data_IF_437183169340
#
_entry.id   IF_437183169340
#
_cell.length_a   1.000
_cell.length_b   1.000
_cell.length_c   1.000
_cell.angle_alpha   90.00
_cell.angle_beta   90.00
_cell.angle_gamma   90.00
#
_symmetry.space_group_name_H-M   'P 1'
#
loop_
_entity.id
_entity.type
_entity.pdbx_description
1 polymer ?
#
# COMPACT_ATOMS: atom_id res chain seq x y z
N UNK A 1 8.81 5.19 -2.76
CA UNK A 1 8.55 4.76 -1.10
C UNK A 1 8.81 5.55 -0.20
N UNK A 2 8.61 5.04 1.05
CA UNK A 2 8.50 6.12 2.53
C UNK A 2 9.75 6.45 2.67
N UNK A 3 9.71 7.04 3.59
CA UNK A 3 11.45 7.61 4.33
C UNK A 3 11.63 6.09 4.92
N UNK A 4 13.09 6.26 5.22
CA UNK A 4 13.41 4.73 5.82
C UNK A 4 15.16 5.26 6.24
N UNK A 5 15.29 4.19 7.29
CA UNK A 5 17.13 4.40 7.72
C UNK A 5 17.26 2.97 8.28
N UNK A 6 18.53 2.74 8.53
CA UNK A 6 19.02 1.54 9.23
C UNK A 6 19.99 1.94 10.38
N UNK A 7 19.67 1.78 11.22
CA UNK A 7 19.98 1.77 12.41
C UNK A 7 20.08 0.20 12.89
N UNK A 8 21.56 0.47 14.26
CA UNK A 8 21.74 -0.64 14.70
C UNK A 8 21.45 -0.40 16.36
N UNK A 9 20.79 -1.35 16.15
CA UNK A 9 20.16 -1.69 18.00
C UNK A 9 21.49 -1.97 19.10
N UNK A 10 21.67 -0.99 20.08
CA UNK A 10 22.74 -1.13 20.86
C UNK A 10 21.83 -1.92 22.11
N UNK A 11 20.40 -1.63 22.68
CA UNK A 11 19.87 -2.41 23.63
C UNK A 11 18.54 -2.12 23.10
N UNK A 12 18.24 -3.73 24.00
CA UNK A 12 16.35 -3.31 23.91
C UNK A 12 16.12 -3.68 25.49
N UNK A 13 14.94 -2.94 25.50
CA UNK A 13 14.48 -3.34 27.14
C UNK A 13 12.74 -3.78 27.06
N UNK A 14 13.07 -4.50 27.49
CA UNK A 14 11.72 -5.45 27.01
C UNK A 14 10.49 -4.83 28.10
N UNK A 15 10.85 -4.36 29.49
CA UNK A 15 10.07 -4.44 30.40
C UNK A 15 9.20 -3.08 30.40
N UNK A 16 10.18 -1.64 30.03
CA UNK A 16 9.94 -0.60 29.24
C UNK A 16 9.36 -0.63 27.36
N UNK A 17 9.57 -1.53 26.88
CA UNK A 17 9.74 -0.99 25.30
C UNK A 17 10.61 -0.46 24.58
N UNK A 18 11.44 -0.14 25.35
CA UNK A 18 12.62 0.93 25.14
C UNK A 18 13.73 0.49 24.14
N UNK A 19 14.00 0.73 23.28
CA UNK A 19 14.99 0.34 21.97
C UNK A 19 16.01 1.27 21.88
N UNK A 20 17.16 1.70 22.24
CA UNK A 20 18.28 2.67 21.73
C UNK A 20 19.10 1.82 20.54
N UNK A 21 19.44 2.83 19.68
CA UNK A 21 20.25 2.63 19.12
C UNK A 21 21.31 2.92 18.67
N UNK A 22 22.83 2.57 18.20
CA UNK A 22 24.01 2.81 18.40
C UNK A 22 24.47 4.71 17.93
N UNK A 23 23.54 5.26 17.37
CA UNK A 23 23.50 6.42 16.81
C UNK A 23 22.05 7.13 16.92
N UNK A 24 22.20 8.46 16.46
CA UNK A 24 20.85 9.16 16.86
C UNK A 24 20.16 8.86 15.31
N UNK A 25 18.86 9.08 14.94
CA UNK A 25 18.23 8.60 13.80
C UNK A 25 18.49 10.31 13.07
N UNK A 26 18.56 9.80 11.84
CA UNK A 26 19.22 11.41 11.29
C UNK A 26 17.95 11.96 10.65
N UNK A 27 17.75 11.00 9.46
CA UNK A 27 16.53 11.37 8.33
C UNK A 27 15.74 11.71 8.65
N UNK A 28 14.73 11.49 10.10
CA UNK A 28 13.57 12.38 9.89
C UNK A 28 13.25 12.14 11.27
N UNK A 29 12.40 13.10 11.63
CA UNK A 29 11.41 13.18 13.21
C UNK A 29 10.12 12.19 12.47
N UNK A 30 10.49 10.97 13.40
CA UNK A 30 9.62 9.85 12.86
C UNK A 30 8.38 10.23 14.18
N UNK A 31 7.15 9.74 13.30
CA UNK A 31 5.78 10.20 14.73
C UNK A 31 5.11 8.90 14.57
N UNK A 32 4.34 8.46 15.59
CA UNK A 32 3.77 7.63 15.43
C UNK A 32 2.44 8.10 14.01
N UNK A 33 1.92 8.85 14.34
CA UNK A 33 0.71 9.40 13.52
C UNK A 33 1.43 9.19 12.02
N UNK A 34 2.27 8.83 12.00
CA UNK A 34 3.50 8.79 10.55
C UNK A 34 3.18 7.35 10.27
N UNK A 35 2.32 6.45 10.69
CA UNK A 35 2.60 5.34 10.11
C UNK A 35 3.97 4.52 10.41
N UNK A 36 4.84 4.32 11.20
CA UNK A 36 5.81 4.21 11.36
C UNK A 36 6.12 2.76 11.83
N UNK A 37 6.95 2.11 10.54
CA UNK A 37 7.23 0.40 11.32
C UNK A 37 8.88 0.44 11.66
N UNK A 38 8.96 -0.46 12.64
CA UNK A 38 10.27 -0.94 12.95
C UNK A 38 10.15 -2.58 12.53
N UNK A 39 11.17 -2.33 11.56
CA UNK A 39 11.58 -3.68 11.04
C UNK A 39 12.80 -4.39 11.39
N UNK A 40 12.93 -5.77 11.52
CA UNK A 40 13.82 -6.40 12.20
C UNK A 40 14.69 -6.80 11.06
N UNK A 41 16.12 -6.51 11.02
CA UNK A 41 16.65 -6.39 9.52
C UNK A 41 18.03 -7.62 10.02
N UNK A 42 17.97 -8.81 10.23
CA UNK A 42 18.98 -9.84 10.48
C UNK A 42 19.89 -9.38 9.37
N UNK A 43 21.45 -9.99 10.45
CA UNK A 43 22.77 -9.97 9.08
C UNK A 43 23.13 -11.25 9.69
N UNK A 44 23.53 -11.63 8.77
CA UNK A 44 24.37 -13.02 7.87
C UNK A 44 25.29 -12.75 7.15
N UNK A 45 26.54 -13.87 7.21
CA UNK A 45 27.67 -13.18 6.51
C UNK A 45 27.75 -14.49 5.32
N UNK A 46 27.01 -15.12 5.20
CA UNK A 46 27.17 -16.29 4.07
C UNK A 46 25.88 -17.42 4.40
N UNK A 47 24.72 -16.54 4.02
CA UNK A 47 23.42 -17.52 4.54
C UNK A 47 22.94 -18.24 3.06
N UNK A 48 22.41 -19.46 3.32
CA UNK A 48 21.99 -20.28 2.25
C UNK A 48 20.20 -20.47 2.48
N UNK A 49 19.66 -19.96 1.57
CA UNK A 49 18.38 -20.21 1.43
C UNK A 49 18.17 -21.22 1.33
N UNK A 50 17.38 -22.14 1.74
CA UNK A 50 16.84 -23.86 1.52
C UNK A 50 15.73 -23.93 1.97
N UNK A 51 14.73 -23.19 1.98
CA UNK A 51 13.36 -23.17 1.76
C UNK A 51 12.40 -21.57 1.41
N UNK A 52 11.28 -21.81 1.11
CA UNK A 52 10.80 -20.21 0.52
C UNK A 52 10.86 -19.32 1.13
N UNK A 53 11.57 -18.13 1.04
CA UNK A 53 11.69 -16.95 2.04
C UNK A 53 10.76 -15.93 1.77
N UNK A 54 10.14 -15.73 2.55
CA UNK A 54 8.74 -14.98 2.98
C UNK A 54 8.53 -13.54 3.74
N UNK A 55 7.65 -12.78 3.60
CA UNK A 55 7.80 -11.57 4.69
C UNK A 55 6.13 -12.46 5.52
N UNK A 56 6.26 -11.40 6.91
CA UNK A 56 4.87 -11.51 7.36
C UNK A 56 4.13 -11.18 6.46
N UNK A 57 3.02 -10.99 6.50
CA UNK A 57 1.66 -10.24 5.40
C UNK A 57 1.72 -8.89 6.06
N UNK A 58 1.38 -8.03 5.26
CA UNK A 58 0.71 -6.92 5.47
C UNK A 58 -0.39 -6.96 6.79
N UNK A 59 -0.59 -6.30 7.53
CA UNK A 59 -2.01 -6.20 9.04
C UNK A 59 -1.97 -4.83 8.71
N UNK A 60 -3.45 -4.34 8.05
CA UNK A 60 -3.92 -2.80 7.57
C UNK A 60 -4.40 -2.85 9.24
N UNK A 61 -4.56 -3.36 9.87
CA UNK A 61 -5.15 -3.01 11.69
C UNK A 61 -4.22 -2.26 12.27
N UNK A 62 -2.69 -3.31 11.90
CA UNK A 62 -1.63 -2.41 12.77
C UNK A 62 -0.59 -1.87 12.30
N UNK A 63 -0.66 -1.59 10.65
CA UNK A 63 0.10 -0.97 10.01
C UNK A 63 1.38 -1.03 9.63
N UNK A 64 1.54 -2.74 10.10
CA UNK A 64 2.60 -3.51 9.93
C UNK A 64 2.70 -4.69 9.17
N UNK A 65 4.15 -5.29 9.06
CA UNK A 65 4.46 -6.37 7.74
C UNK A 65 4.64 -6.13 6.29
N UNK A 66 4.52 -7.08 5.12
CA UNK A 66 4.68 -6.25 3.89
C UNK A 66 6.39 -6.23 3.55
N UNK A 67 6.85 -6.73 4.58
CA UNK A 67 8.53 -5.74 4.45
C UNK A 67 9.11 -7.29 4.54
N UNK A 68 10.33 -7.44 3.90
CA UNK A 68 11.50 -8.70 4.13
C UNK A 68 13.01 -7.56 4.14
N UNK A 69 13.80 -7.73 4.89
CA UNK A 69 15.10 -7.30 4.53
C UNK A 69 16.05 -7.81 5.70
N UNK A 70 16.91 -8.35 4.57
CA UNK A 70 18.14 -8.90 5.80
C UNK A 70 19.80 -8.55 4.94
N UNK A 71 19.95 -8.53 6.12
CA UNK A 71 21.86 -7.69 5.70
C UNK A 71 22.47 -8.87 5.55
N UNK A 72 23.38 -9.03 4.31
CA UNK A 72 24.67 -9.98 3.87
C UNK A 72 25.95 -9.57 3.83
N UNK A 73 26.96 -10.14 4.71
CA UNK A 73 27.92 -9.78 4.50
C UNK A 73 28.83 -10.09 3.31
N UNK A 74 28.84 -10.93 2.56
CA UNK A 74 29.53 -11.76 1.67
C UNK A 74 28.53 -12.14 0.27
N UNK A 75 28.13 -13.11 0.72
CA UNK A 75 27.51 -14.24 -0.16
C UNK A 75 26.13 -14.74 -0.12
N UNK A 76 25.17 -14.36 -0.80
CA UNK A 76 23.83 -15.27 -0.28
C UNK A 76 23.53 -16.15 -1.11
N UNK A 77 23.41 -17.53 -1.08
CA UNK A 77 23.25 -18.62 -1.37
C UNK A 77 21.38 -18.92 -1.65
N UNK A 78 21.20 -18.77 -3.31
CA UNK A 78 19.44 -19.38 -3.39
C UNK A 78 19.94 -20.22 -3.87
N UNK A 79 18.95 -21.49 -2.72
CA UNK A 79 18.53 -22.84 -3.12
C UNK A 79 17.27 -22.95 -3.48
N UNK A 80 16.20 -22.21 -2.62
CA UNK A 80 14.81 -22.09 -2.83
C UNK A 80 14.33 -20.58 -3.40
N UNK A 81 13.42 -20.36 -3.77
CA UNK A 81 12.69 -19.08 -4.01
C UNK A 81 12.44 -17.75 -3.16
N UNK A 82 12.62 -16.50 -2.89
CA UNK A 82 12.17 -15.54 -2.40
C UNK A 82 10.58 -15.19 -3.01
N UNK A 83 9.43 -15.62 -1.82
CA UNK A 83 7.97 -15.20 -3.07
C UNK A 83 7.14 -14.22 -2.21
N UNK A 84 6.85 -13.38 -2.10
CA UNK A 84 6.33 -12.02 -1.47
C UNK A 84 5.30 -11.99 -2.15
N UNK A 85 4.39 -12.55 -2.88
CA UNK A 85 3.40 -12.14 -3.41
C UNK A 85 2.08 -12.45 -2.39
N UNK A 86 1.29 -11.91 -2.55
CA UNK A 86 0.08 -11.37 -1.49
C UNK A 86 0.66 -10.69 -0.01
N UNK A 87 2.25 -10.65 0.20
CA UNK A 87 2.57 -10.03 1.27
C UNK A 87 2.53 -8.50 1.45
N UNK A 88 2.07 -7.79 0.48
CA UNK A 88 1.96 -6.45 0.31
C UNK A 88 0.93 -5.52 1.09
N UNK A 89 0.38 -4.39 0.33
CA UNK A 89 -0.89 -3.56 0.91
C UNK A 89 -1.74 -4.15 0.61
N UNK A 90 -2.63 -4.01 1.21
CA UNK A 90 -4.27 -4.69 0.87
C UNK A 90 -4.98 -3.97 -0.25
N UNK A 91 -5.25 -4.61 -1.41
CA UNK A 91 -6.42 -3.91 -2.06
C UNK A 91 -7.67 -3.32 -1.59
N UNK A 92 -8.54 -2.10 -1.99
CA UNK A 92 -9.35 -1.66 -1.27
C UNK A 92 -10.88 -2.62 -1.21
N UNK A 93 -11.76 -2.88 -0.31
CA UNK A 93 -12.56 -3.60 -0.87
C UNK A 93 -13.39 -3.00 -1.98
N UNK A 94 -14.20 -4.01 -2.78
CA UNK A 94 -15.39 -3.54 -3.50
C UNK A 94 -15.93 -3.45 -2.88
N UNK A 95 -16.76 -1.91 -3.96
CA UNK A 95 -17.62 -1.46 -3.31
C UNK A 95 -19.42 -1.61 -4.21
N UNK A 96 -20.61 -2.26 -3.79
CA UNK A 96 -21.58 -2.91 -3.76
C UNK A 96 -22.55 -1.81 -3.63
N UNK A 97 -23.84 -2.09 -4.69
CA UNK A 97 -25.38 -1.65 -4.39
C UNK A 97 -25.06 0.31 -4.86
N UNK A 98 -23.68 0.32 -5.47
CA UNK A 98 -23.91 2.06 -6.63
C UNK A 98 -25.11 1.70 -7.41
N UNK A 99 -26.32 2.41 -7.22
CA UNK A 99 -27.36 2.12 -7.92
C UNK A 99 -27.09 3.00 -9.18
N UNK A 100 -27.43 2.64 -10.53
CA UNK A 100 -27.50 3.39 -11.81
C UNK A 100 -25.97 3.70 -12.13
N UNK A 101 -26.21 3.64 -13.77
CA UNK A 101 -24.72 4.04 -14.63
C UNK A 101 -24.47 5.48 -13.75
N UNK A 102 -23.63 5.94 -12.97
CA UNK A 102 -23.24 7.07 -12.40
C UNK A 102 -21.88 7.33 -12.79
N UNK A 103 -21.91 8.66 -14.09
CA UNK A 103 -20.61 9.46 -15.05
C UNK A 103 -20.79 10.24 -13.60
N UNK A 104 -20.01 9.80 -12.72
CA UNK A 104 -19.07 11.21 -12.06
C UNK A 104 -18.96 12.08 -13.32
N UNK A 105 -19.06 13.22 -13.24
CA UNK A 105 -18.84 14.42 -14.00
C UNK A 105 -17.23 14.70 -13.78
N UNK A 106 -16.52 13.66 -14.06
CA UNK A 106 -14.72 13.51 -14.40
C UNK A 106 -14.87 14.12 -15.48
N UNK A 107 -15.12 14.18 -16.67
CA UNK A 107 -14.64 15.51 -18.07
C UNK A 107 -15.06 16.66 -17.71
N UNK A 108 -15.56 17.42 -16.30
CA UNK A 108 -16.04 18.54 -16.28
C UNK A 108 -14.95 18.97 -15.11
N UNK A 109 -14.28 18.22 -14.43
CA UNK A 109 -13.84 18.69 -12.90
C UNK A 109 -12.52 18.11 -13.38
N UNK A 110 -11.84 17.02 -14.09
CA UNK A 110 -10.92 16.67 -14.04
C UNK A 110 -10.68 15.83 -12.71
N UNK A 111 -11.19 15.47 -11.46
CA UNK A 111 -10.86 14.67 -10.37
C UNK A 111 -10.75 13.54 -10.16
N UNK A 112 -9.42 13.03 -10.32
CA UNK A 112 -9.01 11.55 -10.12
C UNK A 112 -9.48 11.35 -8.85
N UNK A 113 -9.89 11.77 -7.91
CA UNK A 113 -9.84 11.65 -6.63
C UNK A 113 -11.31 12.28 -5.69
N UNK A 114 -12.04 11.40 -5.39
CA UNK A 114 -13.00 11.89 -4.45
C UNK A 114 -13.24 11.72 -3.02
N UNK A 115 -13.99 12.80 -2.07
CA UNK A 115 -14.60 12.74 -0.88
C UNK A 115 -15.05 11.08 -0.30
N UNK A 116 -14.54 10.60 1.13
CA UNK A 116 -14.57 9.11 1.46
C UNK A 116 -16.39 9.21 1.31
N UNK A 117 -16.98 10.30 1.71
CA UNK A 117 -18.57 10.52 1.27
C UNK A 117 -19.19 9.51 0.26
N UNK A 118 -18.40 10.38 -1.09
CA UNK A 118 -18.71 9.88 -2.36
C UNK A 118 -19.14 8.26 -2.37
N UNK A 119 -20.55 8.18 -3.14
CA UNK A 119 -20.88 6.88 -3.21
C UNK A 119 -20.49 5.84 -4.49
N UNK A 120 -20.33 6.88 -5.48
CA UNK A 120 -20.08 6.29 -6.78
C UNK A 120 -18.75 6.06 -7.36
N UNK A 121 -17.69 5.80 -6.26
CA UNK A 121 -16.55 5.56 -6.55
C UNK A 121 -15.90 4.58 -5.75
N UNK A 122 -15.46 3.69 -6.36
CA UNK A 122 -14.27 2.88 -5.32
C UNK A 122 -13.49 3.66 -4.57
N UNK A 123 -13.08 2.77 -3.40
CA UNK A 123 -12.11 3.40 -2.46
C UNK A 123 -10.69 2.88 -3.59
N UNK A 124 -8.97 3.32 -3.06
CA UNK A 124 -7.86 3.54 -3.25
C UNK A 124 -7.26 2.52 -2.65
N UNK A 125 -6.52 1.62 -3.41
CA UNK A 125 -5.97 0.80 -2.58
C UNK A 125 -4.76 0.95 -1.04
N UNK A 126 -4.66 0.52 -0.09
CA UNK A 126 -3.77 1.08 0.22
C UNK A 126 -1.99 1.15 -0.40
N UNK A 127 -1.39 1.77 0.71
CA UNK A 127 -0.44 2.75 0.06
C UNK A 127 0.78 3.36 1.06
N UNK A 128 2.08 4.05 0.14
CA UNK A 128 2.74 4.61 1.55
C UNK A 128 1.77 5.82 1.96
N UNK A 129 1.20 6.34 1.15
CA UNK A 129 0.36 7.55 1.84
C UNK A 129 -1.14 6.86 2.50
N UNK A 130 -1.45 7.05 3.56
CA UNK A 130 -2.67 6.32 4.19
C UNK A 130 -3.68 7.47 4.39
N UNK A 131 -4.59 7.52 3.74
CA UNK A 131 -5.91 7.67 4.02
C UNK A 131 -7.07 7.24 4.33
N UNK A 132 -6.96 6.19 4.97
CA UNK A 132 -7.72 5.18 5.78
C UNK A 132 -7.49 4.82 6.95
N UNK A 133 -6.95 5.18 8.23
CA UNK A 133 -6.47 4.17 8.97
C UNK A 133 -7.99 4.13 9.63
N UNK A 134 -7.74 2.87 10.53
CA UNK A 134 -8.68 2.70 11.34
C UNK A 134 -9.04 3.78 12.39
N UNK A 135 -10.15 4.52 12.54
CA UNK A 135 -10.16 5.83 13.16
C UNK A 135 -9.66 7.25 12.69
N UNK A 136 -8.68 7.12 11.46
CA UNK A 136 -8.17 8.88 11.82
C UNK A 136 -8.34 8.69 10.20
N UNK A 137 -9.17 8.97 9.05
CA UNK A 137 -8.89 9.35 7.45
C UNK A 137 -8.05 10.80 7.93
N UNK A 138 -6.92 10.79 6.95
CA UNK A 138 -5.55 11.95 6.99
C UNK A 138 -5.91 12.55 5.84
N UNK A 139 -6.65 11.76 4.75
CA UNK A 139 -6.87 12.63 3.02
C UNK A 139 -8.55 11.96 2.73
N UNK A 140 -9.62 12.39 3.87
CA UNK A 140 -10.45 11.92 3.26
C UNK A 140 -11.40 12.55 1.30
N UNK A 141 -11.10 13.99 1.23
CA UNK A 141 -10.91 14.33 0.51
C UNK A 141 -10.42 13.52 -1.14
N UNK A 142 -9.68 12.48 -0.96
CA UNK A 142 -8.57 11.79 -1.77
C UNK A 142 -9.01 10.06 -1.73
N UNK A 143 -10.04 9.86 -0.71
CA UNK A 143 -10.18 8.27 -0.71
C UNK A 143 -10.56 7.52 -1.40
N UNK A 144 -11.15 7.90 -2.45
CA UNK A 144 -12.00 7.39 -3.52
C UNK A 144 -12.17 7.83 -5.00
N UNK A 145 -11.84 7.38 -6.26
CA UNK A 145 -11.28 7.15 -7.44
C UNK A 145 -10.46 6.93 -7.90
N UNK A 146 -10.35 7.08 -9.30
CA UNK A 146 -9.55 6.13 -10.16
C UNK A 146 -7.50 6.43 -10.20
N UNK A 147 -7.37 7.82 -9.56
CA UNK A 147 -6.37 8.53 -9.46
C UNK A 147 -5.61 7.29 -8.33
N UNK A 148 -4.71 7.29 -8.70
CA UNK A 148 -3.46 6.26 -7.77
C UNK A 148 -3.43 7.31 -6.50
N UNK A 149 -2.82 6.17 -5.11
CA UNK A 149 -2.67 6.81 -4.46
C UNK A 149 -1.03 6.46 -3.57
N UNK A 150 -0.16 6.98 -4.84
CA UNK A 150 1.01 6.88 -4.56
C UNK A 150 1.49 5.23 -4.87
N UNK A 151 2.13 4.73 -4.11
CA UNK A 151 1.89 3.07 -4.01
C UNK A 151 0.68 2.10 -3.87
N UNK A 152 -0.72 2.57 -3.71
CA UNK A 152 -1.70 1.81 -3.67
C UNK A 152 -2.49 2.47 -5.02
N UNK A 153 -3.05 1.50 -6.22
CA UNK A 153 -3.88 1.48 -7.08
C UNK A 153 -5.19 2.21 -6.88
N UNK A 154 -5.64 2.90 -8.05
CA UNK A 154 -6.94 3.21 -8.02
C UNK A 154 -8.31 2.65 -7.33
N UNK A 155 -9.31 3.13 -7.49
CA UNK A 155 -10.46 2.75 -7.25
C UNK A 155 -11.28 3.30 -8.40
N UNK A 156 -12.06 1.87 -9.16
CA UNK A 156 -12.93 2.73 -9.83
C UNK A 156 -14.07 3.48 -9.97
N UNK A 157 -14.60 4.24 -10.78
CA UNK A 157 -14.86 5.25 -10.88
C UNK A 157 -16.83 4.72 -11.65
N UNK A 158 -17.01 3.64 -11.58
CA UNK A 158 -18.51 3.42 -12.26
C UNK A 158 -18.08 2.04 -11.73
N UNK A 159 -20.29 1.59 -12.03
CA UNK A 159 -20.65 0.58 -11.39
C UNK A 159 -20.20 -0.75 -11.53
N UNK A 160 -19.69 -1.24 -12.81
CA UNK A 160 -18.67 -2.31 -12.96
C UNK A 160 -16.78 -2.05 -12.91
N UNK A 161 -16.59 -1.10 -12.70
CA UNK A 161 -15.41 -0.68 -13.03
C UNK A 161 -14.54 -1.20 -11.74
N UNK A 162 -13.08 -1.77 -12.29
CA UNK A 162 -11.77 -2.43 -11.14
C UNK A 162 -11.29 -1.17 -11.14
N UNK A 163 -10.80 -1.59 -9.52
CA UNK A 163 -9.95 -1.12 -9.25
C UNK A 163 -8.24 -1.16 -9.85
N UNK A 164 -7.01 0.11 -9.84
CA UNK A 164 -6.08 -0.73 -10.23
C UNK A 164 -5.31 -1.20 -9.11
N UNK A 165 -4.23 -1.81 -9.72
CA UNK A 165 -3.29 -2.28 -9.20
C UNK A 165 -1.81 -1.54 -8.37
N UNK A 166 -1.65 -1.82 -7.36
CA UNK A 166 -0.57 -0.92 -6.47
C UNK A 166 0.40 -1.32 -7.30
N UNK A 167 1.74 -0.56 -6.62
CA UNK A 167 3.21 -0.62 -7.47
C UNK A 167 4.12 -0.08 -6.00
N UNK A 168 5.14 -0.88 -5.88
CA UNK A 168 6.34 -0.94 -5.65
C UNK A 168 7.65 0.00 -6.40
N UNK A 169 7.48 -0.80 -7.69
CA UNK A 169 8.58 -0.55 -8.79
C UNK A 169 7.74 -0.97 -9.90
N UNK A 170 7.52 0.54 -11.18
CA UNK A 170 6.68 0.43 -12.37
C UNK A 170 5.88 0.96 -12.35
N UNK A 171 4.83 0.62 -12.93
CA UNK A 171 3.60 1.03 -12.91
C UNK A 171 2.47 -0.43 -12.77
N UNK A 172 1.82 0.06 -11.95
CA UNK A 172 0.79 -0.72 -11.42
C UNK A 172 -0.16 -1.46 -12.77
N UNK A 173 -1.22 -2.32 -12.73
CA UNK A 173 -1.83 -2.37 -14.23
C UNK A 173 -3.19 -1.88 -13.79
N UNK A 174 -3.83 -1.28 -15.13
CA UNK A 174 -5.09 -0.30 -14.72
C UNK A 174 -6.05 -1.34 -14.58
N UNK A 175 -7.19 -0.93 -13.92
CA UNK A 175 -8.26 -1.57 -13.42
C UNK A 175 -9.39 -1.71 -14.67
N UNK A 176 -10.41 -3.05 -15.06
CA UNK A 176 -11.51 -2.93 -15.69
C UNK A 176 -12.39 -1.69 -16.24
N UNK A 177 -12.36 -1.51 -17.26
CA UNK A 177 -13.89 -0.61 -17.29
C UNK A 177 -14.98 -1.28 -17.37
N UNK A 178 -15.93 -0.08 -17.33
CA UNK A 178 -17.65 -0.42 -16.96
C UNK A 178 -17.90 -1.06 -18.45
N UNK A 179 -19.03 -2.25 -18.41
CA UNK A 179 -19.31 -3.17 -19.37
C UNK A 179 -20.61 -2.12 -20.34
N UNK A 180 -19.89 -2.23 -21.11
CA UNK A 180 -20.92 -1.05 -22.28
C UNK A 180 -22.33 -1.60 -22.37
N UNK A 181 -23.00 -2.58 -22.18
CA UNK A 181 -24.18 -3.40 -22.31
C UNK A 181 -25.19 -2.25 -20.73
N UNK A 182 -24.16 -2.10 -20.12
CA UNK A 182 -25.68 -1.63 -19.19
C UNK A 182 -25.17 -0.02 -19.16
N UNK A 183 -23.64 0.88 -19.12
CA UNK A 183 -24.07 1.93 -18.77
C UNK A 183 -22.90 2.66 -19.94
N UNK A 184 -22.97 1.74 -20.97
CA UNK A 184 -21.37 2.78 -22.07
C UNK A 184 -19.95 2.12 -21.60
N UNK A 185 -19.46 2.18 -22.70
CA UNK A 185 -17.99 2.02 -22.27
C UNK A 185 -17.29 3.42 -22.20
N UNK A 186 -16.98 4.13 -20.81
CA UNK A 186 -15.65 4.44 -20.41
C UNK A 186 -14.51 4.39 -20.21
N UNK A 187 -13.48 4.41 -20.52
CA UNK A 187 -12.23 4.26 -20.62
C UNK A 187 -11.55 4.81 -19.26
N UNK A 188 -11.79 5.78 -18.84
CA UNK A 188 -11.99 6.37 -17.65
C UNK A 188 -12.79 5.75 -16.34
N UNK A 189 -12.97 5.02 -16.36
CA UNK A 189 -14.10 3.82 -15.22
C UNK A 189 -13.09 3.40 -14.48
N UNK A 190 -12.03 2.78 -15.20
CA UNK A 190 -11.30 1.91 -14.20
C UNK A 190 -10.23 2.53 -13.57
N UNK A 191 -9.60 2.51 -12.02
CA UNK A 191 -8.65 2.96 -11.39
C UNK A 191 -6.95 2.72 -12.10
N UNK A 192 -6.65 3.70 -12.07
CA UNK A 192 -5.12 3.55 -12.08
C UNK A 192 -4.31 2.69 -11.75
N UNK A 193 -3.30 2.09 -12.19
CA UNK A 193 -2.42 1.54 -11.50
C UNK A 193 -0.97 1.55 -11.48
#
# INVERSE_FOLDING_TARGET
PGAYEFLQVQSVNIGTGEIRFTRNVYINSYDARGNVQLVRVPFYNEPVVTSTLTAQPWNSSSGTGGVLAIMVGKKLIMNADIDLSGQGFAGAPGVSGIGGCVFPNVAANGLDSYDISWNNAGRKGEGIAVHDRVGALLYPDHAKGQGMNLTGGGGGNGRFSGGGGGSNRGIGADGGIENALFCGEDPRDGGYG
#
